data_IF_841408066534
#
_entry.id   IF_841408066534
#
_cell.length_a   1.000
_cell.length_b   1.000
_cell.length_c   1.000
_cell.angle_alpha   90.00
_cell.angle_beta   90.00
_cell.angle_gamma   90.00
#
_symmetry.space_group_name_H-M   'P 1'
#
loop_
_entity.id
_entity.type
_entity.pdbx_description
1 polymer ?
#
# COMPACT_ATOMS: atom_id res chain seq x y z
N UNK A 1 -1.77 -17.82 10.75
CA UNK A 1 -2.80 -17.85 10.26
C UNK A 1 -2.86 -16.68 9.58
N UNK A 2 -3.54 -16.56 7.82
CA UNK A 2 -3.69 -15.74 7.07
C UNK A 2 -4.00 -14.36 7.71
N UNK A 3 -3.43 -13.44 7.37
CA UNK A 3 -3.52 -12.03 8.08
C UNK A 3 -4.68 -11.49 6.71
N UNK A 4 -5.83 -11.26 7.97
CA UNK A 4 -6.75 -10.61 6.97
C UNK A 4 -6.39 -8.80 6.29
N UNK A 5 -7.10 -8.10 5.32
CA UNK A 5 -6.11 -6.97 4.92
C UNK A 5 -7.57 -6.18 6.57
N UNK A 6 -7.36 -5.14 6.62
CA UNK A 6 -8.40 -4.59 7.60
C UNK A 6 -8.99 -3.07 6.42
N UNK A 7 -8.39 -2.63 5.44
CA UNK A 7 -8.89 -2.19 4.67
C UNK A 7 -9.93 -2.51 3.75
N UNK A 8 -10.02 -3.50 2.77
CA UNK A 8 -10.50 -4.42 1.79
C UNK A 8 -11.00 -5.42 2.47
N UNK A 9 -10.76 -6.30 3.54
CA UNK A 9 -11.30 -7.50 3.96
C UNK A 9 -10.60 -8.64 3.21
N UNK A 10 -9.81 -8.49 2.16
CA UNK A 10 -8.54 -9.51 1.05
C UNK A 10 -7.83 -10.55 2.49
N UNK A 11 -8.23 -11.68 2.54
CA UNK A 11 -8.05 -13.16 3.55
C UNK A 11 -6.64 -13.79 3.29
N UNK A 12 -6.12 -13.05 2.15
CA UNK A 12 -4.61 -13.84 2.04
C UNK A 12 -3.72 -12.35 1.18
N UNK A 13 -2.70 -11.71 2.23
CA UNK A 13 -1.92 -10.66 1.88
C UNK A 13 -0.83 -11.40 1.07
N UNK A 14 -0.41 -10.92 0.13
CA UNK A 14 0.79 -11.67 -0.62
C UNK A 14 2.25 -11.04 0.31
N UNK A 15 2.87 -12.28 0.29
CA UNK A 15 4.33 -11.72 1.11
C UNK A 15 5.46 -11.23 0.47
N UNK A 16 5.94 -10.46 0.75
CA UNK A 16 6.85 -9.90 -0.06
C UNK A 16 7.91 -9.64 0.53
N UNK A 17 8.34 -9.70 2.01
CA UNK A 17 9.48 -10.08 2.37
C UNK A 17 9.14 -10.84 4.09
N UNK A 18 10.71 -11.19 4.28
CA UNK A 18 10.67 -12.11 5.63
C UNK A 18 11.49 -11.75 6.09
N UNK A 19 11.58 -11.15 7.65
CA UNK A 19 12.78 -11.17 8.49
C UNK A 19 12.63 -11.76 9.52
N UNK A 20 13.47 -13.10 9.93
CA UNK A 20 12.66 -13.77 11.61
C UNK A 20 11.62 -14.26 11.52
N UNK A 21 10.74 -13.71 12.33
CA UNK A 21 9.39 -14.12 12.90
C UNK A 21 8.28 -12.80 12.18
N UNK A 22 9.06 -11.84 11.41
CA UNK A 22 8.28 -10.64 10.59
C UNK A 22 8.21 -10.98 8.99
N UNK A 23 6.93 -10.64 8.77
CA UNK A 23 6.47 -11.02 7.64
C UNK A 23 6.13 -9.68 6.77
N UNK A 24 6.43 -8.92 6.04
CA UNK A 24 5.95 -7.74 5.01
C UNK A 24 5.19 -8.27 3.99
N UNK A 25 3.74 -8.05 4.22
CA UNK A 25 2.94 -8.69 3.28
C UNK A 25 2.31 -7.32 2.20
N UNK A 26 1.85 -7.38 1.15
CA UNK A 26 1.11 -6.81 0.37
C UNK A 26 -0.67 -7.17 -0.34
N UNK A 27 -1.32 -6.13 0.36
CA UNK A 27 -2.83 -6.47 -0.07
C UNK A 27 -3.18 -5.93 -1.56
N UNK A 28 -3.90 -7.07 -2.13
CA UNK A 28 -4.50 -6.11 -4.02
C UNK A 28 -4.63 -4.71 -3.80
N UNK A 29 -5.40 -4.49 -2.49
CA UNK A 29 -5.91 -3.08 -2.77
C UNK A 29 -4.62 -1.55 -2.56
N UNK A 30 -3.32 -2.56 -2.41
CA UNK A 30 -2.43 -1.25 -2.27
C UNK A 30 -1.62 -1.07 -0.95
N UNK A 31 -2.35 -1.78 0.11
CA UNK A 31 -2.37 -1.68 1.66
C UNK A 31 -0.98 -2.53 1.65
N UNK A 32 0.10 -1.92 2.54
CA UNK A 32 1.12 -2.49 3.11
C UNK A 32 0.62 -3.79 4.80
N UNK A 33 1.38 -4.45 4.86
CA UNK A 33 0.95 -4.83 6.31
C UNK A 33 1.80 -5.59 6.98
N UNK A 34 2.14 -5.73 8.25
CA UNK A 34 3.65 -6.04 8.98
C UNK A 34 3.03 -7.15 9.85
N UNK A 35 3.10 -8.54 9.46
CA UNK A 35 3.01 -9.24 10.79
C UNK A 35 4.08 -10.12 11.38
N UNK A 36 3.65 -9.93 12.80
CA UNK A 36 5.33 -10.89 13.73
C UNK A 36 3.96 -11.88 14.37
N UNK A 37 5.23 -12.95 14.07
CA UNK A 37 4.36 -14.58 15.03
C UNK A 37 3.33 -14.93 14.36
N UNK A 38 2.78 -14.72 13.05
CA UNK A 38 1.56 -14.89 13.17
C UNK A 38 0.31 -13.66 13.32
N UNK A 39 0.50 -12.94 13.75
CA UNK A 39 -0.53 -11.78 14.39
C UNK A 39 0.28 -10.61 13.21
N UNK A 40 -1.08 -9.67 13.13
CA UNK A 40 -0.50 -8.84 12.03
C UNK A 40 -0.07 -7.43 13.34
N UNK A 41 0.75 -7.06 13.48
CA UNK A 41 1.20 -5.66 14.45
C UNK A 41 1.06 -4.46 13.66
N UNK A 42 1.37 -4.09 12.59
CA UNK A 42 1.33 -2.55 12.22
C UNK A 42 0.74 -2.99 10.84
N UNK A 43 -0.21 -2.10 10.54
CA UNK A 43 -0.63 -1.46 9.05
C UNK A 43 -0.07 -0.13 9.27
N UNK A 44 0.36 0.07 8.04
CA UNK A 44 0.27 1.88 7.64
C UNK A 44 -1.02 2.66 8.39
N UNK A 45 -1.10 3.43 8.84
CA UNK A 45 -2.23 4.57 9.60
C UNK A 45 -1.44 5.39 8.18
N UNK A 46 -2.85 5.41 7.62
CA UNK A 46 -2.94 6.22 6.62
C UNK A 46 -1.85 7.29 6.01
N UNK A 47 -0.83 6.44 5.46
CA UNK A 47 0.37 6.85 5.31
C UNK A 47 0.15 8.45 4.23
N UNK A 48 0.21 9.80 4.89
CA UNK A 48 -0.17 11.02 4.14
C UNK A 48 0.87 11.41 2.96
N UNK A 49 1.17 10.02 2.63
CA UNK A 49 1.82 10.03 1.09
C UNK A 49 0.34 9.76 0.55
N UNK A 50 0.01 10.53 0.15
CA UNK A 50 -0.70 11.58 -0.98
C UNK A 50 0.57 11.38 -1.96
N UNK A 51 0.95 10.47 -3.45
CA UNK A 51 1.74 11.16 -4.19
C UNK A 51 1.51 12.71 -4.16
N UNK A 52 1.93 13.56 -4.50
CA UNK A 52 1.73 14.98 -4.32
C UNK A 52 1.17 14.55 -6.04
N UNK A 53 0.04 14.99 -6.19
CA UNK A 53 -0.27 15.02 -7.69
C UNK A 53 0.95 16.06 -8.28
N UNK A 54 1.25 15.06 -9.16
CA UNK A 54 2.03 15.58 -10.21
C UNK A 54 1.05 16.37 -11.35
N UNK A 55 1.15 17.69 -11.22
CA UNK A 55 0.07 18.42 -11.51
C UNK A 55 0.76 18.39 -12.91
N UNK A 56 -0.10 17.85 -13.68
CA UNK A 56 -0.02 17.45 -15.31
C UNK A 56 -0.51 18.98 -15.86
N UNK A 57 0.31 19.80 -15.68
CA UNK A 57 0.46 21.18 -16.35
C UNK A 57 0.43 21.10 -17.73
N UNK A 58 -0.75 20.08 -18.49
CA UNK A 58 -1.20 20.01 -19.67
C UNK A 58 -1.75 21.56 -20.29
N UNK A 59 -0.54 22.71 -19.83
CA UNK A 59 -0.99 23.82 -20.79
C UNK A 59 -1.00 23.21 -22.11
N UNK A 60 -2.05 23.92 -22.75
CA UNK A 60 -2.23 23.69 -23.82
C UNK A 60 -1.27 24.31 -25.18
N UNK A 61 -1.05 24.14 -26.58
CA UNK A 61 -0.08 24.39 -27.16
C UNK A 61 -1.17 25.72 -27.88
N UNK A 62 -0.59 26.81 -27.30
CA UNK A 62 -1.52 28.14 -28.06
C UNK A 62 -0.76 28.10 -29.32
N UNK A 63 -2.00 27.94 -30.54
CA UNK A 63 -1.98 27.85 -32.06
C UNK A 63 -2.47 29.36 -32.18
N UNK A 64 -2.22 29.95 -32.63
CA UNK A 64 -2.87 31.06 -33.91
C UNK A 64 -2.35 32.52 -33.30
N UNK A 65 -1.34 33.20 -34.20
CA UNK A 65 -1.47 33.73 -35.21
C UNK A 65 0.31 34.00 -35.72
#
# INVERSE_FOLDING_TARGET
MPATCPSCSWPTPDAVSTHGTVRYLRCVCGQWIVCAEGAVVATPGGSGFAGSPVADTESPVRAER
#
